data_IF_948934975739
#
_entry.id   IF_948934975739
#
_cell.length_a   1.000
_cell.length_b   1.000
_cell.length_c   1.000
_cell.angle_alpha   90.00
_cell.angle_beta   90.00
_cell.angle_gamma   90.00
#
_symmetry.space_group_name_H-M   'P 1'
#
loop_
_entity.id
_entity.type
_entity.pdbx_description
1 polymer ?
#
# COMPACT_ATOMS: atom_id res chain seq x y z
N UNK A 1 5.46 -41.00 -53.02
CA UNK A 1 6.30 -39.95 -53.64
C UNK A 1 5.96 -38.42 -53.76
N UNK A 2 6.74 -37.79 -53.19
CA UNK A 2 6.17 -35.99 -53.03
C UNK A 2 6.14 -35.49 -54.78
N UNK A 3 6.18 -34.74 -55.50
CA UNK A 3 5.96 -33.14 -54.39
C UNK A 3 4.78 -32.27 -54.88
N UNK A 4 4.36 -30.91 -54.91
CA UNK A 4 4.52 -29.51 -55.11
C UNK A 4 2.91 -29.07 -55.21
N UNK A 5 2.69 -28.12 -54.19
CA UNK A 5 1.85 -27.32 -53.78
C UNK A 5 1.60 -26.19 -54.65
N UNK A 6 0.24 -25.36 -55.24
CA UNK A 6 0.61 -23.95 -55.75
C UNK A 6 0.37 -23.04 -54.83
N UNK A 7 0.90 -22.32 -54.58
CA UNK A 7 0.55 -21.28 -53.34
C UNK A 7 -0.24 -20.05 -54.01
N UNK A 8 -1.64 -19.82 -52.85
CA UNK A 8 -2.93 -18.56 -53.02
C UNK A 8 -3.04 -18.00 -52.29
N UNK A 9 -2.86 -16.89 -52.75
CA UNK A 9 -2.05 -15.55 -52.46
C UNK A 9 -3.23 -14.98 -51.68
N UNK A 10 -3.09 -14.30 -50.40
CA UNK A 10 -4.02 -13.75 -49.89
C UNK A 10 -4.29 -12.60 -49.41
N UNK A 11 -5.22 -11.81 -49.29
CA UNK A 11 -5.90 -10.25 -50.15
C UNK A 11 -5.02 -9.45 -49.19
N UNK A 12 -4.65 -8.25 -49.30
CA UNK A 12 -4.15 -7.44 -48.39
C UNK A 12 -5.77 -7.04 -47.30
N UNK A 13 -5.24 -6.65 -46.25
CA UNK A 13 -6.28 -6.01 -45.02
C UNK A 13 -5.48 -4.39 -44.58
N UNK A 14 -6.03 -3.10 -44.55
CA UNK A 14 -5.49 -2.28 -44.16
C UNK A 14 -4.86 -2.04 -42.60
N UNK A 15 -3.82 -1.00 -42.19
CA UNK A 15 -3.37 -0.69 -41.28
C UNK A 15 -3.84 0.49 -40.76
N UNK A 16 -4.42 0.52 -39.56
CA UNK A 16 -4.76 1.04 -38.91
C UNK A 16 -3.71 2.38 -38.16
N UNK A 17 -3.38 3.44 -38.50
CA UNK A 17 -2.27 4.33 -38.32
C UNK A 17 -2.16 5.14 -36.70
N UNK A 18 -1.17 5.11 -36.19
CA UNK A 18 -0.90 5.72 -35.02
C UNK A 18 -0.46 6.96 -34.95
N UNK A 19 -1.25 8.46 -34.02
CA UNK A 19 -0.59 10.00 -34.65
C UNK A 19 0.79 9.90 -33.97
N UNK A 20 1.47 10.40 -34.91
CA UNK A 20 3.10 10.46 -34.28
C UNK A 20 2.97 12.20 -33.39
N UNK A 21 3.68 12.46 -32.06
CA UNK A 21 3.69 13.43 -31.77
C UNK A 21 5.25 13.17 -31.41
N UNK A 22 5.85 14.64 -32.21
CA UNK A 22 7.40 14.85 -31.98
C UNK A 22 7.50 15.75 -30.88
N UNK A 23 7.94 15.66 -29.50
CA UNK A 23 8.48 16.44 -28.52
C UNK A 23 10.26 16.36 -28.52
N UNK A 24 10.81 17.89 -28.54
CA UNK A 24 12.09 17.68 -28.84
C UNK A 24 12.80 17.60 -27.36
N UNK A 25 13.93 17.06 -27.48
CA UNK A 25 14.71 17.03 -26.59
C UNK A 25 16.08 18.11 -26.62
N UNK A 26 15.55 18.78 -25.60
CA UNK A 26 17.09 19.83 -25.36
C UNK A 26 17.74 19.58 -23.65
N UNK A 27 18.95 19.71 -23.65
CA UNK A 27 19.57 19.55 -22.41
C UNK A 27 20.96 21.13 -22.45
N UNK A 28 21.14 21.70 -21.05
CA UNK A 28 21.28 22.99 -20.62
C UNK A 28 22.93 22.41 -20.41
N UNK A 29 24.08 23.32 -20.94
CA UNK A 29 25.12 23.30 -20.55
C UNK A 29 25.76 24.01 -19.28
N UNK A 30 26.63 23.57 -18.55
CA UNK A 30 27.22 23.65 -17.61
C UNK A 30 28.84 24.80 -17.86
N UNK A 31 29.13 26.17 -17.70
CA UNK A 31 29.90 26.41 -16.93
C UNK A 31 30.05 28.02 -15.81
N UNK A 32 31.21 27.42 -14.40
CA UNK A 32 31.40 28.46 -13.77
C UNK A 32 32.30 29.62 -14.06
N UNK A 33 32.07 31.01 -13.68
CA UNK A 33 32.98 31.75 -13.63
C UNK A 33 32.82 33.20 -12.04
N UNK A 34 33.33 33.58 -11.97
CA UNK A 34 33.51 33.99 -10.00
C UNK A 34 34.16 36.41 -9.72
N UNK A 35 34.50 36.32 -9.21
CA UNK A 35 34.13 37.58 -8.47
C UNK A 35 35.05 39.09 -9.27
N UNK A 36 34.70 40.51 -8.38
CA UNK A 36 35.45 40.42 -7.36
C UNK A 36 34.21 42.18 -6.69
N UNK A 37 34.35 41.81 -5.08
CA UNK A 37 34.54 42.89 -3.71
C UNK A 37 34.66 43.88 -4.24
N UNK A 38 33.58 45.17 -3.49
CA UNK A 38 33.94 46.38 -2.60
C UNK A 38 32.69 47.12 -1.98
N UNK A 39 33.02 47.59 -0.88
CA UNK A 39 32.84 48.35 0.39
C UNK A 39 32.57 49.65 -0.12
N UNK A 40 32.29 50.61 0.95
CA UNK A 40 31.72 50.65 2.47
C UNK A 40 30.99 51.16 2.79
N UNK A 41 30.02 51.44 4.19
CA UNK A 41 29.49 52.79 4.58
C UNK A 41 28.59 53.43 4.60
N UNK A 42 27.99 54.11 5.93
CA UNK A 42 27.65 53.85 7.24
C UNK A 42 25.97 54.88 7.27
N UNK A 43 26.00 54.69 8.39
CA UNK A 43 26.23 53.45 9.93
C UNK A 43 25.02 52.66 10.26
N UNK A 44 24.32 52.73 11.39
CA UNK A 44 23.74 53.81 12.33
C UNK A 44 23.25 53.14 13.85
N UNK A 45 23.10 53.96 14.79
CA UNK A 45 22.21 53.51 16.21
C UNK A 45 20.97 53.47 16.04
N UNK A 46 20.36 52.73 17.07
CA UNK A 46 19.91 52.38 18.34
C UNK A 46 19.77 50.93 19.37
N UNK A 47 20.68 50.56 20.58
CA UNK A 47 20.81 50.08 21.69
C UNK A 47 19.34 48.85 21.42
N UNK A 48 19.07 47.45 22.76
CA UNK A 48 20.40 47.30 23.14
C UNK A 48 20.33 45.92 23.75
N UNK A 49 21.34 45.60 24.57
CA UNK A 49 21.41 44.28 25.18
C UNK A 49 21.22 43.00 24.75
N UNK A 50 22.20 42.29 25.68
CA UNK A 50 23.02 40.99 25.21
C UNK A 50 23.39 40.15 27.05
N UNK A 51 23.71 38.96 27.52
CA UNK A 51 24.50 38.37 27.00
C UNK A 51 24.88 37.01 26.39
N UNK A 52 24.98 35.61 26.14
CA UNK A 52 25.10 34.21 25.82
C UNK A 52 25.85 33.33 26.57
N UNK A 53 25.14 32.56 26.72
CA UNK A 53 26.54 31.32 26.73
C UNK A 53 26.27 29.55 25.64
N UNK A 54 27.67 29.49 25.66
CA UNK A 54 27.32 28.56 24.25
C UNK A 54 27.51 27.17 24.43
N UNK A 55 27.16 26.35 23.93
CA UNK A 55 27.58 25.23 23.83
C UNK A 55 26.67 24.24 22.77
N UNK A 56 27.95 23.32 21.81
CA UNK A 56 27.39 22.41 20.94
C UNK A 56 27.76 21.04 21.52
N UNK A 57 27.28 19.75 21.02
CA UNK A 57 27.90 19.17 19.94
C UNK A 57 27.22 18.18 18.80
N UNK A 58 28.27 17.97 17.78
CA UNK A 58 27.60 17.29 16.27
C UNK A 58 26.71 16.20 16.64
N UNK A 59 25.77 15.69 15.93
CA UNK A 59 25.93 13.90 15.85
C UNK A 59 25.46 14.11 14.16
N UNK A 60 25.83 13.03 13.42
CA UNK A 60 24.93 13.26 12.26
C UNK A 60 24.59 11.88 11.78
N UNK A 61 23.49 12.04 10.97
CA UNK A 61 22.72 10.54 10.65
C UNK A 61 23.68 9.73 9.48
N UNK A 62 23.78 8.88 9.86
CA UNK A 62 24.26 7.83 8.72
C UNK A 62 22.92 7.44 7.71
N UNK A 63 23.46 7.09 6.55
CA UNK A 63 22.96 6.99 5.30
C UNK A 63 22.33 5.12 5.40
N UNK A 64 21.40 4.72 5.56
CA UNK A 64 20.58 3.41 5.56
C UNK A 64 20.03 2.82 4.32
N UNK A 65 20.59 2.51 3.42
CA UNK A 65 19.74 2.21 2.68
C UNK A 65 17.87 1.51 3.23
N UNK A 66 17.19 1.73 2.50
CA UNK A 66 15.44 1.51 2.56
C UNK A 66 15.72 -0.38 2.31
N UNK A 67 15.00 -1.06 3.45
CA UNK A 67 14.71 -2.00 3.40
C UNK A 67 13.87 -2.31 3.43
N UNK A 68 13.24 -3.59 2.41
CA UNK A 68 11.69 -4.03 2.06
C UNK A 68 11.07 -4.26 3.12
N UNK A 69 9.77 -3.56 3.38
CA UNK A 69 9.13 -3.79 4.19
C UNK A 69 8.46 -5.30 4.70
N UNK A 70 8.70 -6.03 5.79
CA UNK A 70 8.01 -7.26 6.11
C UNK A 70 6.94 -7.37 5.74
N UNK A 71 6.39 -8.93 5.04
CA UNK A 71 5.07 -9.16 4.38
C UNK A 71 4.48 -8.99 5.87
N UNK A 72 3.58 -8.62 5.97
CA UNK A 72 2.22 -8.58 7.16
C UNK A 72 1.68 -10.06 7.41
N UNK A 73 2.39 -10.24 8.90
CA UNK A 73 1.86 -11.56 8.91
C UNK A 73 0.35 -11.84 9.28
N UNK A 74 0.29 -12.67 8.33
CA UNK A 74 -1.47 -13.69 8.83
C UNK A 74 -1.67 -14.09 9.84
N UNK A 75 -2.35 -12.76 10.61
CA UNK A 75 -2.79 -13.33 12.27
C UNK A 75 -3.32 -14.72 12.56
N UNK A 76 -2.55 -15.50 12.73
CA UNK A 76 -3.20 -16.98 13.13
C UNK A 76 -3.89 -17.06 14.44
N UNK A 77 -4.74 -17.40 14.89
CA UNK A 77 -5.66 -17.90 16.30
C UNK A 77 -4.08 -18.51 16.82
N UNK A 78 -4.20 -18.57 18.26
CA UNK A 78 -3.53 -19.10 19.04
C UNK A 78 -4.41 -20.20 19.30
N UNK A 79 -5.24 -20.10 19.33
CA UNK A 79 -6.23 -21.58 19.50
C UNK A 79 -5.92 -22.60 18.55
N UNK A 80 -5.84 -24.29 19.48
CA UNK A 80 -5.29 -25.10 18.21
C UNK A 80 -6.41 -25.59 17.32
N UNK A 81 -5.71 -25.22 15.59
CA UNK A 81 -6.94 -26.04 15.21
C UNK A 81 -6.77 -27.34 14.71
N UNK A 82 -7.43 -27.88 14.21
CA UNK A 82 -8.10 -29.50 14.19
C UNK A 82 -6.60 -30.72 14.10
N UNK A 83 -5.91 -30.41 12.99
CA UNK A 83 -4.44 -30.94 12.99
C UNK A 83 -3.37 -30.64 14.02
N UNK A 84 -3.74 -28.99 14.49
CA UNK A 84 -2.77 -29.21 16.07
C UNK A 84 -3.34 -29.76 17.20
N UNK A 85 -4.73 -30.11 17.29
CA UNK A 85 -5.20 -31.12 18.60
C UNK A 85 -5.31 -32.44 17.77
N UNK A 86 -4.73 -32.47 16.83
CA UNK A 86 -4.67 -34.49 16.54
C UNK A 86 -3.17 -34.59 16.77
N UNK A 87 -2.16 -33.79 16.56
CA UNK A 87 -1.09 -33.86 17.22
C UNK A 87 -0.69 -34.12 18.33
N UNK A 88 -1.13 -33.21 19.07
CA UNK A 88 -1.49 -33.65 20.67
C UNK A 88 -1.83 -34.67 21.08
N UNK A 89 -3.04 -35.22 20.61
CA UNK A 89 -3.70 -36.26 20.89
C UNK A 89 -2.91 -37.48 20.49
N UNK A 90 -2.17 -37.37 19.55
CA UNK A 90 -1.43 -38.12 19.08
C UNK A 90 -0.25 -38.49 19.96
N UNK A 91 0.16 -37.43 20.19
CA UNK A 91 1.39 -37.39 21.52
C UNK A 91 0.94 -38.19 22.81
N UNK A 92 -0.15 -37.55 23.34
CA UNK A 92 -0.76 -38.27 24.70
C UNK A 92 -0.66 -39.34 24.53
N UNK A 93 -1.11 -40.31 23.51
CA UNK A 93 -1.71 -41.47 23.02
C UNK A 93 -0.48 -41.96 22.88
N UNK A 94 0.86 -41.69 22.14
CA UNK A 94 1.99 -42.18 21.93
C UNK A 94 2.62 -42.55 23.43
N UNK A 95 2.37 -41.54 24.40
CA UNK A 95 2.98 -41.39 26.19
C UNK A 95 1.88 -42.61 26.72
N UNK A 96 0.93 -42.63 26.37
CA UNK A 96 -0.23 -43.81 27.40
C UNK A 96 0.11 -45.37 26.85
N UNK A 97 0.84 -45.14 25.72
CA UNK A 97 1.41 -46.63 25.11
C UNK A 97 2.24 -47.20 25.17
N UNK A 98 3.86 -45.66 25.66
CA UNK A 98 4.85 -46.24 26.50
C UNK A 98 5.08 -46.26 27.63
N UNK A 99 4.04 -45.54 28.45
CA UNK A 99 3.63 -45.70 30.10
C UNK A 99 2.71 -47.27 30.14
N UNK A 100 2.15 -47.80 29.48
CA UNK A 100 1.59 -49.14 29.67
C UNK A 100 2.41 -50.15 29.30
N UNK A 101 3.46 -49.79 28.67
CA UNK A 101 4.70 -50.92 28.89
C UNK A 101 4.97 -51.29 30.63
N UNK A 102 5.35 -49.88 31.03
CA UNK A 102 5.98 -50.13 32.54
C UNK A 102 5.23 -50.33 33.41
N UNK A 103 3.85 -51.26 33.61
CA UNK A 103 2.92 -51.77 34.24
C UNK A 103 3.91 -52.86 35.30
N UNK A 104 3.04 -52.94 36.00
CA UNK A 104 3.61 -53.55 37.28
C UNK A 104 4.20 -54.92 37.04
N UNK A 105 3.34 -55.79 36.43
CA UNK A 105 3.96 -56.95 36.01
C UNK A 105 5.11 -57.80 35.41
N UNK A 106 4.78 -56.49 33.91
CA UNK A 106 6.18 -56.26 33.18
C UNK A 106 7.41 -55.90 33.51
N UNK A 107 7.17 -54.72 34.79
CA UNK A 107 8.34 -54.91 35.62
C UNK A 107 8.98 -55.39 36.56
N UNK A 108 8.25 -56.20 37.43
CA UNK A 108 8.51 -57.41 38.39
C UNK A 108 9.33 -58.32 37.67
N UNK A 109 8.68 -58.89 36.32
CA UNK A 109 9.28 -59.89 35.67
C UNK A 109 11.00 -59.44 35.31
N UNK A 110 11.32 -58.27 34.84
CA UNK A 110 12.84 -57.90 34.30
C UNK A 110 13.39 -58.16 35.79
N UNK A 111 12.99 -58.15 37.58
CA UNK A 111 13.39 -57.82 38.75
C UNK A 111 13.22 -59.15 39.61
N UNK A 112 12.70 -60.47 39.42
CA UNK A 112 12.49 -61.29 40.20
C UNK A 112 13.09 -61.32 41.21
N UNK A 113 14.27 -61.42 41.94
CA UNK A 113 14.98 -61.52 42.67
C UNK A 113 14.53 -60.28 43.46
N UNK A 114 14.05 -59.20 43.19
CA UNK A 114 13.71 -58.32 43.85
C UNK A 114 12.13 -57.62 44.26
N UNK A 115 11.38 -58.42 43.15
CA UNK A 115 9.78 -58.49 43.48
C UNK A 115 9.55 -59.56 44.37
N UNK A 116 10.06 -60.25 44.73
CA UNK A 116 10.10 -61.07 45.67
C UNK A 116 10.54 -61.10 47.16
N UNK A 117 11.88 -60.10 47.37
CA UNK A 117 11.98 -60.06 48.18
C UNK A 117 12.10 -58.41 49.12
N UNK A 118 11.63 -57.57 48.06
CA UNK A 118 11.20 -56.41 48.80
C UNK A 118 9.92 -55.44 47.26
N UNK A 119 9.04 -55.82 47.22
CA UNK A 119 7.75 -55.62 46.54
C UNK A 119 7.57 -54.20 46.54
N UNK A 120 7.56 -53.51 47.90
CA UNK A 120 6.87 -52.27 48.18
C UNK A 120 7.90 -51.20 47.41
N UNK A 121 9.34 -51.33 47.74
CA UNK A 121 10.38 -50.71 47.45
C UNK A 121 10.28 -50.21 45.94
N UNK A 122 10.91 -51.57 45.21
CA UNK A 122 10.43 -52.06 43.45
C UNK A 122 9.00 -50.96 42.74
N UNK A 123 8.07 -51.49 43.79
CA UNK A 123 6.99 -50.12 43.54
C UNK A 123 6.68 -48.73 43.65
N UNK A 124 7.42 -48.56 44.93
CA UNK A 124 8.18 -47.47 44.82
C UNK A 124 8.60 -46.73 43.68
N UNK A 125 9.79 -47.31 43.17
CA UNK A 125 10.74 -47.28 42.22
C UNK A 125 9.82 -46.95 40.90
N UNK A 126 9.09 -48.26 40.63
CA UNK A 126 8.38 -47.84 39.23
C UNK A 126 7.42 -47.08 39.03
N UNK A 127 6.44 -46.21 40.13
CA UNK A 127 5.67 -45.55 40.71
C UNK A 127 6.42 -44.40 40.49
N UNK A 128 7.52 -43.86 40.52
CA UNK A 128 8.58 -42.51 40.67
C UNK A 128 8.96 -42.45 39.02
N UNK A 129 9.42 -44.00 38.65
CA UNK A 129 9.63 -43.57 36.90
C UNK A 129 8.38 -43.24 36.17
N UNK A 130 7.60 -43.72 36.77
CA UNK A 130 6.46 -43.30 35.49
C UNK A 130 5.65 -41.68 36.08
N UNK A 131 5.99 -41.66 37.35
CA UNK A 131 5.18 -40.60 37.57
C UNK A 131 6.29 -39.32 37.25
N UNK A 132 7.31 -39.34 37.20
CA UNK A 132 8.84 -38.35 37.13
C UNK A 132 8.73 -38.02 35.69
N UNK A 133 8.34 -39.41 34.43
CA UNK A 133 8.17 -39.34 32.85
C UNK A 133 6.82 -38.97 32.55
N UNK A 134 5.79 -39.00 33.39
CA UNK A 134 4.49 -38.63 33.04
C UNK A 134 4.31 -37.04 33.23
N UNK A 135 5.52 -36.19 34.48
CA UNK A 135 5.60 -35.28 34.79
C UNK A 135 6.00 -34.28 33.85
N UNK A 136 7.36 -34.99 33.27
CA UNK A 136 8.24 -34.20 32.43
C UNK A 136 7.42 -33.96 30.74
N UNK A 137 6.55 -35.07 30.50
CA UNK A 137 5.71 -35.23 29.58
C UNK A 137 4.63 -34.45 29.34
N UNK A 138 3.54 -34.40 30.56
CA UNK A 138 2.42 -33.68 30.31
C UNK A 138 2.42 -32.64 31.28
N UNK A 139 1.35 -31.93 30.92
CA UNK A 139 1.03 -30.68 31.63
C UNK A 139 0.47 -30.97 32.71
N UNK A 140 1.14 -31.06 34.28
CA UNK A 140 -0.03 -30.68 35.52
C UNK A 140 -0.11 -29.53 36.05
N UNK A 141 -1.23 -29.02 36.42
CA UNK A 141 -1.16 -27.95 37.27
C UNK A 141 -1.14 -27.76 38.59
N UNK A 142 0.16 -28.03 39.05
CA UNK A 142 0.06 -27.78 40.61
C UNK A 142 1.39 -26.70 40.95
N UNK A 143 0.63 -25.80 41.98
CA UNK A 143 1.68 -25.18 42.39
C UNK A 143 2.91 -24.76 42.06
N UNK A 144 2.48 -23.58 41.40
CA UNK A 144 3.76 -21.91 41.41
C UNK A 144 4.77 -22.28 41.20
N UNK A 145 5.27 -24.04 40.57
CA UNK A 145 7.05 -24.08 40.04
C UNK A 145 6.90 -24.57 38.50
N UNK A 146 7.47 -23.69 37.83
CA UNK A 146 7.28 -23.68 36.10
C UNK A 146 8.76 -25.04 35.55
N UNK A 147 7.91 -26.49 36.03
CA UNK A 147 8.91 -27.91 35.31
C UNK A 147 8.17 -27.87 34.44
N UNK A 148 9.21 -27.48 33.19
CA UNK A 148 9.63 -27.71 31.42
C UNK A 148 8.82 -29.07 31.53
N UNK A 149 8.11 -29.76 30.81
CA UNK A 149 7.06 -29.00 29.47
C UNK A 149 8.14 -29.07 28.26
N UNK A 150 8.84 -29.81 28.04
CA UNK A 150 9.32 -30.05 26.79
C UNK A 150 8.66 -30.31 25.34
N UNK A 151 7.72 -30.86 25.42
CA UNK A 151 6.95 -30.98 24.47
C UNK A 151 6.77 -29.68 23.58
N UNK A 152 5.74 -28.79 25.08
CA UNK A 152 5.27 -27.62 24.42
C UNK A 152 6.06 -26.67 24.66
N UNK A 153 7.27 -27.01 25.34
CA UNK A 153 8.52 -26.08 24.58
C UNK A 153 9.25 -25.71 22.79
N UNK A 154 9.18 -27.27 22.75
CA UNK A 154 9.24 -27.38 21.45
C UNK A 154 8.18 -26.95 20.52
N UNK A 155 7.28 -27.25 20.80
CA UNK A 155 5.77 -26.26 20.01
C UNK A 155 5.50 -24.88 20.29
N UNK A 156 6.01 -24.49 20.88
CA UNK A 156 6.84 -22.88 21.21
C UNK A 156 7.00 -22.16 20.18
N UNK A 157 8.75 -22.73 20.72
CA UNK A 157 10.30 -22.13 20.01
C UNK A 157 9.80 -22.57 18.69
N UNK A 158 9.31 -23.38 17.95
CA UNK A 158 9.20 -24.25 16.41
C UNK A 158 7.90 -23.53 15.92
N UNK A 159 6.66 -22.59 17.00
CA UNK A 159 5.87 -21.76 16.75
C UNK A 159 4.91 -23.09 15.57
N UNK A 160 4.53 -24.13 16.24
CA UNK A 160 4.41 -25.30 15.50
C UNK A 160 2.73 -25.23 15.73
N UNK A 161 2.01 -24.69 16.23
CA UNK A 161 0.63 -24.48 16.65
C UNK A 161 0.24 -23.60 15.41
N UNK A 162 1.10 -22.38 15.53
CA UNK A 162 0.28 -21.22 14.25
C UNK A 162 0.70 -21.93 12.89
N UNK A 163 1.94 -22.21 12.64
CA UNK A 163 2.03 -22.57 11.55
C UNK A 163 0.94 -24.09 11.13
N UNK A 164 0.66 -25.08 11.78
CA UNK A 164 -0.61 -25.78 11.24
C UNK A 164 -1.63 -24.76 11.09
N UNK A 165 -1.94 -24.08 11.70
CA UNK A 165 -2.99 -23.05 11.51
C UNK A 165 -3.15 -22.84 9.63
N UNK A 166 -1.69 -21.84 9.59
CA UNK A 166 -1.99 -21.31 8.65
C UNK A 166 -1.68 -22.40 7.45
N UNK A 167 -1.46 -23.65 7.80
CA UNK A 167 -1.67 -24.84 6.62
C UNK A 167 -2.80 -24.96 6.84
N UNK A 168 -4.04 -25.29 7.40
CA UNK A 168 -4.74 -25.52 7.23
C UNK A 168 -5.90 -24.00 6.87
N UNK A 169 -5.32 -22.72 6.82
CA UNK A 169 -5.69 -21.90 6.39
C UNK A 169 -5.40 -22.48 4.58
N UNK A 170 -4.29 -22.71 4.64
CA UNK A 170 -3.68 -22.80 2.90
C UNK A 170 -4.47 -23.88 2.10
N UNK A 171 -4.66 -24.84 3.14
CA UNK A 171 -5.50 -26.05 2.75
C UNK A 171 -6.99 -26.02 2.36
N UNK A 172 -7.15 -25.01 2.84
CA UNK A 172 -8.88 -24.88 3.28
C UNK A 172 -8.65 -23.79 1.59
N UNK A 173 -7.99 -22.73 1.74
CA UNK A 173 -7.87 -21.60 0.45
C UNK A 173 -7.80 -22.38 -0.65
N UNK A 174 -7.12 -23.56 -0.68
CA UNK A 174 -6.69 -24.07 -1.86
C UNK A 174 -7.90 -24.93 -2.44
N UNK A 175 -8.22 -25.80 -1.43
CA UNK A 175 -9.48 -26.75 -1.52
C UNK A 175 -10.81 -25.34 -2.44
N UNK A 176 -10.89 -23.93 -1.85
CA UNK A 176 -12.16 -23.76 -2.52
C UNK A 176 -11.58 -23.55 -3.62
N UNK A 177 -10.41 -22.85 -4.17
CA UNK A 177 -10.05 -22.61 -5.61
C UNK A 177 -9.48 -23.52 -6.40
N UNK A 178 -9.41 -24.95 -6.07
CA UNK A 178 -9.77 -26.07 -6.76
C UNK A 178 -11.54 -26.07 -7.42
N UNK A 179 -12.16 -26.35 -6.22
CA UNK A 179 -13.86 -26.07 -6.77
C UNK A 179 -14.11 -24.96 -7.40
N UNK A 180 -13.44 -24.21 -7.74
CA UNK A 180 -14.15 -22.60 -8.32
C UNK A 180 -13.45 -22.85 -10.18
N UNK A 181 -12.41 -23.84 -10.12
CA UNK A 181 -11.85 -23.79 -10.98
C UNK A 181 -12.14 -24.99 -11.88
N UNK A 182 -12.71 -26.02 -11.28
CA UNK A 182 -12.88 -27.02 -11.51
C UNK A 182 -12.30 -28.28 -12.13
N UNK A 183 -12.35 -28.26 -13.61
CA UNK A 183 -11.78 -29.07 -14.18
C UNK A 183 -10.70 -28.83 -15.04
N UNK A 184 -9.91 -27.54 -14.65
CA UNK A 184 -8.44 -27.22 -15.11
C UNK A 184 -7.23 -27.77 -15.15
N UNK A 185 -6.60 -28.15 -15.75
CA UNK A 185 -5.12 -28.35 -16.06
C UNK A 185 -4.34 -28.36 -14.61
N UNK A 186 -3.69 -29.13 -13.60
CA UNK A 186 -3.12 -28.84 -12.60
C UNK A 186 -1.57 -28.03 -12.95
N UNK A 187 -1.62 -26.55 -12.00
CA UNK A 187 -0.76 -26.02 -12.80
C UNK A 187 0.85 -26.31 -12.04
N UNK A 188 1.86 -26.05 -12.93
CA UNK A 188 3.04 -26.38 -12.64
C UNK A 188 3.69 -25.83 -11.25
N UNK A 189 4.03 -26.69 -10.83
CA UNK A 189 4.39 -26.91 -9.04
C UNK A 189 5.53 -25.89 -9.17
N UNK A 190 5.61 -25.12 -8.19
CA UNK A 190 6.85 -24.03 -7.98
C UNK A 190 8.26 -24.28 -8.16
N UNK A 191 8.72 -25.20 -7.72
CA UNK A 191 10.31 -26.11 -7.87
C UNK A 191 10.24 -26.53 -9.44
N UNK A 192 9.57 -26.38 -10.03
CA UNK A 192 9.82 -26.69 -11.92
C UNK A 192 9.30 -24.91 -12.47
N UNK A 193 8.87 -23.77 -11.99
CA UNK A 193 9.19 -22.27 -12.26
C UNK A 193 10.52 -22.05 -12.50
N UNK A 194 10.95 -21.56 -13.75
CA UNK A 194 12.14 -20.43 -13.95
C UNK A 194 12.19 -19.74 -13.18
N UNK A 195 13.62 -18.74 -12.48
CA UNK A 195 13.42 -17.95 -11.91
C UNK A 195 12.57 -16.40 -12.04
N UNK A 196 12.53 -16.31 -13.36
CA UNK A 196 12.05 -15.27 -13.69
C UNK A 196 10.48 -14.98 -13.57
N UNK A 197 9.84 -15.93 -13.54
CA UNK A 197 8.59 -16.20 -13.58
C UNK A 197 7.92 -16.09 -12.34
N UNK A 198 9.26 -16.90 -11.21
CA UNK A 198 8.58 -16.53 -9.73
C UNK A 198 9.02 -15.14 -9.58
N UNK A 199 9.96 -14.02 -9.74
CA UNK A 199 9.83 -12.62 -10.16
C UNK A 199 8.63 -12.11 -10.76
N UNK A 200 8.06 -12.40 -11.50
CA UNK A 200 7.17 -12.08 -12.30
C UNK A 200 5.93 -12.36 -11.31
N UNK A 201 5.55 -13.14 -11.26
CA UNK A 201 4.41 -13.68 -10.16
C UNK A 201 4.40 -12.39 -9.31
N UNK A 202 5.59 -12.47 -8.34
CA UNK A 202 5.57 -11.52 -7.00
C UNK A 202 5.78 -10.28 -7.49
N UNK A 203 5.74 -9.73 -8.45
CA UNK A 203 6.11 -8.65 -8.89
C UNK A 203 4.24 -8.03 -9.44
N UNK A 204 3.98 -8.60 -10.03
CA UNK A 204 2.61 -8.43 -10.82
C UNK A 204 1.70 -8.41 -10.01
N UNK A 205 1.64 -8.42 -8.43
CA UNK A 205 0.41 -7.79 -8.04
C UNK A 205 0.62 -6.59 -7.13
N UNK A 206 1.80 -6.56 -6.87
CA UNK A 206 2.47 -4.82 -6.67
C UNK A 206 2.49 -3.56 -7.87
N UNK A 207 2.83 -4.68 -9.33
CA UNK A 207 2.46 -3.57 -10.38
C UNK A 207 0.87 -3.65 -10.98
N UNK A 208 0.27 -4.06 -10.82
CA UNK A 208 -0.98 -4.12 -10.54
C UNK A 208 -1.66 -3.22 -9.64
N UNK A 209 -1.33 -3.38 -8.28
CA UNK A 209 -1.70 -2.27 -7.19
C UNK A 209 -1.28 -0.10 -8.08
N UNK A 210 -0.23 -0.30 -8.11
CA UNK A 210 0.46 0.54 -8.73
C UNK A 210 -0.51 1.36 -9.99
N UNK A 211 -0.81 0.11 -10.93
CA UNK A 211 -1.46 0.80 -12.14
C UNK A 211 -2.69 1.03 -12.00
N UNK A 212 -3.35 0.50 -11.02
CA UNK A 212 -4.62 0.98 -10.40
C UNK A 212 -4.70 2.53 -9.91
N UNK A 213 -3.99 2.31 -8.99
CA UNK A 213 -3.96 3.57 -7.94
C UNK A 213 -3.48 4.58 -8.96
N UNK A 214 -2.77 4.77 -10.10
CA UNK A 214 -2.34 5.69 -11.79
C UNK A 214 -3.67 6.04 -12.39
N UNK A 215 -4.02 4.88 -12.87
CA UNK A 215 -5.39 5.00 -13.31
C UNK A 215 -6.80 5.83 -12.89
N UNK A 216 -6.43 5.31 -11.40
CA UNK A 216 -7.42 6.15 -10.63
C UNK A 216 -7.37 7.25 -10.60
N UNK A 217 -6.06 7.97 -10.60
CA UNK A 217 -5.39 9.26 -10.62
C UNK A 217 -5.76 9.90 -11.57
N UNK A 218 -4.93 9.26 -12.96
CA UNK A 218 -5.85 9.65 -13.97
C UNK A 218 -7.12 10.18 -14.41
N UNK A 219 -8.14 9.45 -14.50
CA UNK A 219 -9.52 9.41 -14.61
C UNK A 219 -9.96 10.62 -13.49
N UNK A 220 -9.46 10.88 -12.44
CA UNK A 220 -10.03 11.97 -11.48
C UNK A 220 -9.72 13.59 -11.89
N UNK A 221 -8.26 13.44 -12.55
CA UNK A 221 -7.62 14.66 -13.13
C UNK A 221 -8.28 14.69 -14.77
N UNK A 222 -8.88 13.52 -15.10
CA UNK A 222 -9.77 14.16 -16.63
C UNK A 222 -11.06 14.66 -16.48
N UNK A 223 -11.88 13.90 -15.20
CA UNK A 223 -12.77 14.50 -15.21
C UNK A 223 -13.02 15.71 -14.52
N UNK A 224 -11.82 16.47 -13.95
CA UNK A 224 -11.58 17.56 -13.55
C UNK A 224 -11.27 18.65 -14.15
N UNK A 225 -10.49 18.63 -15.02
CA UNK A 225 -10.07 18.98 -16.22
C UNK A 225 -11.19 19.45 -17.32
N UNK A 226 -11.98 18.23 -17.51
CA UNK A 226 -13.04 18.40 -18.29
C UNK A 226 -14.35 19.60 -17.49
N UNK A 227 -14.72 19.49 -16.22
CA UNK A 227 -15.02 20.43 -15.19
C UNK A 227 -14.42 21.81 -15.36
N UNK A 228 -13.22 22.31 -15.33
CA UNK A 228 -13.02 23.53 -15.65
C UNK A 228 -12.80 23.72 -17.24
N UNK A 229 -12.82 22.58 -18.16
CA UNK A 229 -13.02 23.43 -19.45
C UNK A 229 -14.53 23.72 -19.95
N UNK A 230 -15.39 23.17 -19.16
CA UNK A 230 -16.66 23.54 -19.61
C UNK A 230 -16.99 24.61 -18.70
N UNK A 231 -16.24 25.17 -17.21
CA UNK A 231 -16.31 26.50 -16.79
C UNK A 231 -16.17 27.42 -17.60
N UNK A 232 -14.52 27.03 -18.15
CA UNK A 232 -13.98 28.13 -18.93
C UNK A 232 -14.33 28.66 -20.07
N UNK A 233 -15.48 27.34 -20.62
CA UNK A 233 -16.09 27.52 -22.18
C UNK A 233 -17.61 28.58 -21.50
N UNK A 234 -18.15 28.05 -20.42
CA UNK A 234 -19.83 28.68 -19.64
C UNK A 234 -19.13 30.52 -19.64
N UNK A 235 -17.82 30.78 -19.13
CA UNK A 235 -17.05 32.10 -18.60
C UNK A 235 -17.02 33.21 -19.70
N UNK A 236 -16.70 32.45 -20.78
CA UNK A 236 -16.40 32.96 -22.28
C UNK A 236 -17.09 33.21 -22.89
N UNK A 237 -18.75 32.26 -22.79
CA UNK A 237 -19.72 32.45 -23.45
C UNK A 237 -20.29 34.05 -22.47
N UNK A 238 -20.35 33.93 -21.29
CA UNK A 238 -20.92 34.80 -20.89
C UNK A 238 -20.04 36.61 -20.49
N UNK A 239 -18.69 36.52 -21.24
CA UNK A 239 -18.33 37.57 -21.52
C UNK A 239 -18.41 38.31 -23.02
N UNK A 240 -18.41 37.13 -23.66
CA UNK A 240 -18.92 37.62 -24.80
C UNK A 240 -20.51 37.93 -24.71
N UNK A 241 -21.40 38.06 -24.26
CA UNK A 241 -22.73 38.36 -23.69
C UNK A 241 -22.73 39.61 -23.32
N UNK A 242 -21.70 40.12 -22.35
CA UNK A 242 -21.43 41.24 -21.49
C UNK A 242 -20.86 41.87 -22.29
N UNK A 243 -19.77 41.36 -22.99
CA UNK A 243 -19.83 42.66 -24.34
C UNK A 243 -20.44 42.98 -24.87
N UNK A 244 -21.68 42.34 -25.70
CA UNK A 244 -22.44 42.87 -26.89
C UNK A 244 -23.36 43.20 -26.10
N UNK A 245 -23.76 43.44 -24.54
CA UNK A 245 -24.62 44.36 -24.14
C UNK A 245 -23.79 45.69 -24.11
N UNK A 246 -22.32 45.70 -23.28
CA UNK A 246 -21.71 46.94 -23.55
C UNK A 246 -21.71 47.61 -24.82
N UNK A 247 -21.31 47.39 -25.86
CA UNK A 247 -21.01 47.39 -27.16
C UNK A 247 -22.88 48.02 -27.96
N UNK A 248 -23.36 47.25 -27.43
CA UNK A 248 -24.89 47.99 -27.28
C UNK A 248 -25.07 49.31 -26.83
N UNK A 249 -24.96 49.36 -25.57
CA UNK A 249 -25.52 50.49 -24.44
C UNK A 249 -24.26 51.50 -25.70
N UNK A 250 -22.86 51.46 -25.63
CA UNK A 250 -21.94 52.49 -26.00
C UNK A 250 -23.19 52.82 -27.19
N UNK A 251 -22.83 51.86 -28.31
CA UNK A 251 -23.88 52.52 -29.44
C UNK A 251 -25.22 53.57 -29.41
N UNK A 252 -26.05 52.73 -28.14
CA UNK A 252 -27.29 53.77 -27.46
C UNK A 252 -26.74 55.12 -27.47
N UNK A 253 -25.89 55.03 -26.29
CA UNK A 253 -25.25 56.40 -26.02
C UNK A 253 -24.48 57.32 -26.88
N UNK A 254 -24.09 56.69 -27.72
CA UNK A 254 -23.71 57.47 -29.47
C UNK A 254 -24.86 57.87 -29.80
N UNK A 255 -25.88 56.94 -30.14
CA UNK A 255 -26.85 57.85 -30.96
C UNK A 255 -27.91 58.69 -29.83
N UNK A 256 -28.16 58.67 -28.40
CA UNK A 256 -28.62 59.56 -27.86
C UNK A 256 -27.94 60.67 -27.97
N UNK A 257 -26.25 60.96 -28.08
CA UNK A 257 -25.33 62.33 -28.14
C UNK A 257 -25.50 62.49 -29.68
N UNK A 258 -25.58 61.69 -30.72
CA UNK A 258 -25.77 62.29 -32.29
C UNK A 258 -27.25 63.45 -32.56
N UNK A 259 -28.08 62.68 -31.50
CA UNK A 259 -29.66 63.16 -31.39
C UNK A 259 -29.73 64.52 -30.60
N UNK A 260 -28.59 64.51 -29.30
CA UNK A 260 -28.18 66.05 -28.55
C UNK A 260 -27.71 66.79 -29.65
N UNK A 261 -26.36 66.60 -30.50
CA UNK A 261 -25.94 67.52 -31.09
C UNK A 261 -25.99 68.16 -32.43
N UNK A 262 -27.81 67.44 -32.72
CA UNK A 262 -28.64 67.89 -33.84
C UNK A 262 -29.61 69.41 -33.41
N UNK A 263 -29.80 69.44 -31.98
CA UNK A 263 -30.67 69.86 -31.09
C UNK A 263 -29.98 71.29 -30.81
N UNK A 264 -28.52 70.56 -29.87
CA UNK A 264 -27.75 71.12 -28.99
C UNK A 264 -27.86 73.01 -29.75
N UNK A 265 -27.32 73.10 -30.85
CA UNK A 265 -27.07 73.94 -31.24
C UNK A 265 -28.50 74.93 -31.20
N UNK A 266 -29.44 74.91 -31.53
CA UNK A 266 -30.69 75.61 -31.00
C UNK A 266 -31.18 75.69 -29.97
N UNK A 267 -30.93 74.41 -29.05
CA UNK A 267 -31.71 74.41 -27.71
C UNK A 267 -30.46 75.67 -27.14
N UNK A 268 -29.05 76.12 -27.55
CA UNK A 268 -27.86 77.08 -27.44
C UNK A 268 -28.48 78.28 -28.23
N UNK A 269 -29.29 78.39 -28.59
CA UNK A 269 -29.82 79.63 -29.01
C UNK A 269 -31.17 80.38 -28.75
N UNK A 270 -32.11 79.06 -27.89
CA UNK A 270 -32.99 79.16 -27.07
C UNK A 270 -32.98 79.97 -25.72
N UNK A 271 -31.69 78.77 -25.25
CA UNK A 271 -30.92 78.86 -23.64
C UNK A 271 -30.77 81.01 -23.73
N UNK A 272 -30.04 81.28 -24.87
CA UNK A 272 -29.48 82.66 -24.82
C UNK A 272 -30.96 83.94 -24.83
N UNK A 273 -31.70 83.33 -25.42
CA UNK A 273 -32.92 84.48 -25.42
C UNK A 273 -33.50 84.21 -24.49
N UNK A 274 -33.85 82.99 -23.49
CA UNK A 274 -34.40 83.73 -22.41
C UNK A 274 -33.66 83.54 -20.92
N UNK A 275 -32.17 83.33 -21.75
CA UNK A 275 -31.33 84.38 -20.14
C UNK A 275 -31.23 85.88 -20.37
N UNK A 276 -31.25 86.62 -21.59
CA UNK A 276 -31.30 88.02 -22.51
C UNK A 276 -32.96 88.79 -21.45
N UNK A 277 -33.85 87.52 -22.17
CA UNK A 277 -35.28 88.11 -21.02
C UNK A 277 -35.58 88.11 -19.85
N UNK A 278 -34.66 87.07 -19.27
CA UNK A 278 -34.97 87.03 -17.83
C UNK A 278 -33.73 87.88 -16.65
N UNK A 279 -32.43 88.24 -17.84
CA UNK A 279 -31.88 89.65 -17.10
C UNK A 279 -32.37 90.85 -17.88
N UNK A 280 -33.47 91.54 -18.28
CA UNK A 280 -34.07 92.18 -18.56
C UNK A 280 -35.21 92.61 -17.68
N UNK A 281 -35.53 92.61 -16.87
CA UNK A 281 -36.32 92.62 -15.89
C UNK A 281 -35.81 93.15 -14.57
#
# INVERSE_FOLDING_TARGET
>A
MSPSSPRTSAPTAPEPQQPQTQQQRQAPPTTTEVPPTTQPSQDATHTHQTPATMTAPTTAPNTAAPASPPLPARHTAVAPGPRATALQQAFDEALNRTLAKLEWDKFAACYPTVSARAPNSLRSVQQRVVGLLSEKCRVALLEGRVWQKEFQIILDERQVVPKLNELEALVSEAAMRRKDAGDAEPGIPPHLLPPEEVLAANLAPLLAAQQNQLNARLQTMQSHNAALFDEIQSQRAEAAALLAELDAACADVGGANALLDEVADELARETRATEVEMTGT
#
